data_IF_224964165269
#
_entry.id   IF_224964165269
#
_cell.length_a   1.000
_cell.length_b   1.000
_cell.length_c   1.000
_cell.angle_alpha   90.00
_cell.angle_beta   90.00
_cell.angle_gamma   90.00
#
_symmetry.space_group_name_H-M   'P 1'
#
loop_
_entity.id
_entity.type
_entity.pdbx_description
1 polymer ?
#
# COMPACT_ATOMS: atom_id res chain seq x y z
N UNK A 1 0.72 -13.96 -10.40
CA UNK A 1 0.13 -12.92 -11.12
C UNK A 1 -0.44 -11.40 -11.24
N UNK A 2 -0.22 -10.67 -11.34
CA UNK A 2 -0.73 -9.41 -10.84
C UNK A 2 -1.01 -8.68 -12.26
N UNK A 3 -2.61 -8.27 -12.51
CA UNK A 3 -3.21 -7.60 -13.58
C UNK A 3 -3.21 -6.07 -13.35
N UNK A 4 -3.04 -4.99 -13.86
CA UNK A 4 -3.64 -3.82 -13.45
C UNK A 4 -4.83 -3.46 -13.85
N UNK A 5 -5.20 -2.55 -12.59
CA UNK A 5 -6.80 -2.54 -12.24
C UNK A 5 -6.56 -1.35 -13.70
N UNK A 6 -7.88 -1.49 -13.74
CA UNK A 6 -8.92 -0.27 -14.97
C UNK A 6 -8.58 0.94 -14.17
N UNK A 7 -7.73 1.70 -15.24
CA UNK A 7 -7.49 3.18 -14.78
C UNK A 7 -8.34 4.22 -14.88
N UNK A 8 -9.59 3.84 -15.48
CA UNK A 8 -10.71 4.86 -15.69
C UNK A 8 -11.32 4.09 -14.63
N UNK A 9 -11.54 3.31 -13.90
CA UNK A 9 -12.42 2.81 -12.57
C UNK A 9 -11.32 2.90 -12.03
N UNK A 10 -10.25 3.26 -10.97
CA UNK A 10 -9.87 3.67 -10.17
C UNK A 10 -10.20 2.90 -8.69
N UNK A 11 -9.73 1.58 -7.96
CA UNK A 11 -10.46 1.62 -6.58
C UNK A 11 -9.88 2.54 -5.55
N UNK A 12 -11.15 2.82 -4.79
CA UNK A 12 -10.93 3.70 -3.78
C UNK A 12 -9.81 3.12 -2.88
N UNK A 13 -9.36 3.77 -2.21
CA UNK A 13 -8.19 3.59 -0.77
C UNK A 13 -6.82 2.75 -1.87
N UNK A 14 -5.92 2.42 -1.74
CA UNK A 14 -5.27 1.65 -1.69
C UNK A 14 -5.32 0.78 -2.89
N UNK A 15 -4.23 1.14 -4.42
CA UNK A 15 -4.70 0.61 -5.49
C UNK A 15 -3.74 -1.25 -5.50
N UNK A 16 -3.19 -1.41 -4.54
CA UNK A 16 -2.37 -2.39 -4.36
C UNK A 16 -3.27 -3.52 -3.72
N UNK A 17 -4.39 -3.16 -2.59
CA UNK A 17 -5.07 -3.80 -1.56
C UNK A 17 -5.20 -5.48 -2.44
N UNK A 18 -5.89 -5.67 -3.42
CA UNK A 18 -5.83 -6.59 -4.23
C UNK A 18 -4.86 -7.50 -4.17
N UNK A 19 -3.65 -7.06 -3.51
CA UNK A 19 -2.14 -7.76 -4.74
C UNK A 19 -1.70 -8.03 -3.39
N UNK A 20 -1.32 -7.27 -2.30
CA UNK A 20 -0.42 -6.82 -1.07
C UNK A 20 -0.98 -7.93 -0.03
N UNK A 21 0.00 -8.53 0.15
CA UNK A 21 0.25 -9.24 1.54
C UNK A 21 -0.21 -8.80 2.64
N UNK A 22 -0.12 -7.56 2.52
CA UNK A 22 -0.38 -6.69 4.14
C UNK A 22 -2.06 -6.32 4.12
N UNK A 23 -2.23 -6.27 3.23
CA UNK A 23 -3.85 -5.65 2.74
C UNK A 23 -4.79 -6.24 4.35
N UNK A 24 -5.49 -4.90 5.38
CA UNK A 24 -6.61 -4.95 6.00
C UNK A 24 -7.39 -4.13 5.62
N UNK A 25 -8.49 -3.82 6.61
CA UNK A 25 -9.55 -2.72 6.30
C UNK A 25 -8.94 -1.42 6.46
N UNK A 26 -7.73 -1.14 6.86
CA UNK A 26 -7.51 0.32 6.46
C UNK A 26 -7.09 0.85 5.05
N UNK A 27 -6.57 -0.60 4.23
CA UNK A 27 -6.38 -0.02 2.74
C UNK A 27 -7.65 0.29 2.04
N UNK A 28 -9.00 0.08 2.46
CA UNK A 28 -10.18 0.27 1.97
C UNK A 28 -10.00 1.87 1.45
N UNK A 29 -8.86 2.79 2.55
CA UNK A 29 -8.94 4.54 2.37
C UNK A 29 -7.83 4.88 1.59
N UNK A 30 -7.58 5.79 1.51
CA UNK A 30 -5.94 6.62 1.12
C UNK A 30 -5.34 7.28 2.12
N UNK A 31 -4.35 6.41 2.42
CA UNK A 31 -2.83 6.59 3.94
C UNK A 31 -2.78 8.18 3.71
N UNK A 32 -2.01 8.51 4.93
CA UNK A 32 -1.05 9.96 4.30
C UNK A 32 -0.02 9.82 4.02
N UNK A 33 1.27 10.83 3.90
CA UNK A 33 2.14 10.89 3.59
C UNK A 33 2.94 10.36 4.47
N UNK A 34 3.78 9.13 4.23
CA UNK A 34 5.43 8.37 5.15
C UNK A 34 6.11 8.96 4.98
N UNK A 35 7.11 9.80 5.66
CA UNK A 35 8.78 10.39 5.25
C UNK A 35 9.24 8.77 5.65
N UNK A 36 10.24 7.72 5.01
CA UNK A 36 10.56 6.81 5.16
C UNK A 36 12.33 7.59 5.37
N UNK A 37 12.71 8.56 5.33
CA UNK A 37 14.60 8.81 5.11
C UNK A 37 14.73 9.91 4.25
N UNK A 38 15.09 10.71 4.17
CA UNK A 38 15.76 11.94 3.15
C UNK A 38 14.30 12.30 2.18
N UNK A 39 14.16 12.13 1.00
CA UNK A 39 13.30 12.14 0.20
C UNK A 39 11.93 11.38 -0.27
N UNK A 40 12.47 10.52 0.34
CA UNK A 40 11.74 8.78 0.02
C UNK A 40 10.62 9.35 0.70
N UNK A 41 9.26 9.38 -0.21
CA UNK A 41 7.87 9.32 0.57
C UNK A 41 7.09 8.06 0.54
N UNK A 42 6.24 7.47 0.84
CA UNK A 42 5.29 6.10 1.29
C UNK A 42 4.06 6.82 1.07
N UNK A 43 3.13 6.21 0.54
CA UNK A 43 1.18 5.84 0.46
C UNK A 43 1.00 4.64 1.45
N UNK A 44 1.06 4.50 2.73
CA UNK A 44 0.95 2.81 2.95
C UNK A 44 0.23 3.21 4.30
N UNK A 45 -0.31 2.61 5.11
CA UNK A 45 -1.03 2.18 6.21
C UNK A 45 0.31 1.97 7.02
N UNK A 46 1.51 0.61 6.58
CA UNK A 46 2.03 0.10 6.58
C UNK A 46 3.48 -0.02 6.46
N UNK A 47 3.87 1.58 6.15
CA UNK A 47 5.12 1.77 5.96
C UNK A 47 6.43 1.77 6.48
N UNK A 48 6.53 1.92 7.93
CA UNK A 48 6.78 1.69 8.90
C UNK A 48 7.73 -0.26 9.44
N UNK A 49 7.24 -0.75 8.46
CA UNK A 49 6.93 -2.16 8.90
C UNK A 49 7.63 -2.64 7.33
N UNK A 50 9.35 -3.65 7.84
CA UNK A 50 9.37 -3.57 6.43
C UNK A 50 9.70 -4.94 5.46
N UNK A 51 9.11 -5.51 4.75
CA UNK A 51 8.82 -6.91 4.31
C UNK A 51 9.31 -8.11 4.69
N UNK A 52 10.37 -8.38 5.19
CA UNK A 52 11.27 -8.96 5.86
C UNK A 52 11.14 -9.42 7.47
N UNK A 53 10.25 -8.61 8.03
CA UNK A 53 10.04 -9.01 9.50
C UNK A 53 8.40 -9.42 9.72
N UNK A 54 7.89 -9.54 8.28
CA UNK A 54 6.97 -10.33 8.28
C UNK A 54 6.75 -12.16 8.20
N UNK A 55 8.04 -12.36 7.34
CA UNK A 55 8.02 -13.84 7.28
C UNK A 55 8.76 -14.30 7.75
N UNK A 56 8.65 -13.79 8.81
CA UNK A 56 9.05 -15.15 10.20
C UNK A 56 7.74 -15.49 11.34
#
# INVERSE_FOLDING_TARGET
AGTLPDLRRRPSGCVFQPRCDRADAQCLTTPSSAILGGSHIAHCWHADIPLRAMNA
#
